data_IF_524978986626
#
_entry.id   IF_524978986626
#
_cell.length_a   1.000
_cell.length_b   1.000
_cell.length_c   1.000
_cell.angle_alpha   90.00
_cell.angle_beta   90.00
_cell.angle_gamma   90.00
#
_symmetry.space_group_name_H-M   'P 1'
#
loop_
_entity.id
_entity.type
_entity.pdbx_description
1 polymer ?
#
# COMPACT_ATOMS: atom_id res chain seq x y z
N UNK A 1 -5.94 35.05 16.37
CA UNK A 1 -6.90 33.94 15.87
C UNK A 1 -5.93 32.91 15.77
N UNK A 2 -6.53 31.79 16.81
CA UNK A 2 -5.87 30.91 16.56
C UNK A 2 -5.51 29.96 14.81
N UNK A 3 -4.90 29.69 14.23
CA UNK A 3 -4.98 29.24 12.91
C UNK A 3 -5.21 27.94 13.16
N UNK A 4 -6.21 27.84 12.08
CA UNK A 4 -7.37 26.76 11.75
C UNK A 4 -6.34 25.22 10.61
N UNK A 5 -5.44 26.14 10.41
CA UNK A 5 -4.52 25.10 9.86
C UNK A 5 -4.16 23.84 10.47
N UNK A 6 -4.21 22.53 9.83
CA UNK A 6 -3.77 22.11 10.32
C UNK A 6 -4.76 20.22 10.55
N UNK A 7 -4.57 19.43 10.91
CA UNK A 7 -5.73 18.03 10.48
C UNK A 7 -6.38 18.16 12.49
N UNK A 8 -7.35 17.90 12.08
CA UNK A 8 -8.21 17.89 13.65
C UNK A 8 -8.63 16.71 13.79
N UNK A 9 -9.44 15.93 14.80
CA UNK A 9 -10.33 14.78 15.19
C UNK A 9 -11.39 15.43 15.50
N UNK A 10 -12.67 15.39 14.99
CA UNK A 10 -13.63 15.58 15.29
C UNK A 10 -14.48 14.81 16.38
N UNK A 11 -14.40 15.40 17.35
CA UNK A 11 -15.67 14.60 18.29
C UNK A 11 -16.89 15.12 18.90
N UNK A 12 -17.79 14.33 18.37
CA UNK A 12 -19.30 14.56 18.71
C UNK A 12 -19.42 14.97 20.29
N UNK A 13 -19.96 16.35 20.45
CA UNK A 13 -20.42 16.81 21.44
C UNK A 13 -22.13 16.79 22.08
N UNK A 14 -23.00 16.22 20.75
CA UNK A 14 -23.92 16.41 20.99
C UNK A 14 -25.18 16.72 19.54
N UNK A 15 -25.94 16.27 19.47
CA UNK A 15 -26.74 16.39 18.10
C UNK A 15 -27.88 14.78 18.02
N UNK A 16 -28.23 14.97 16.79
CA UNK A 16 -29.74 13.93 16.48
C UNK A 16 -28.82 12.76 15.71
N UNK A 17 -27.66 13.20 15.51
CA UNK A 17 -26.26 11.87 14.62
C UNK A 17 -26.04 10.94 15.47
N UNK A 18 -25.37 9.60 15.32
CA UNK A 18 -24.67 8.62 15.55
C UNK A 18 -23.56 9.01 16.02
N UNK A 19 -22.57 8.89 17.11
CA UNK A 19 -20.89 8.79 17.00
C UNK A 19 -20.38 8.29 15.89
N UNK A 20 -19.68 9.44 15.67
CA UNK A 20 -18.89 9.06 14.23
C UNK A 20 -17.31 8.95 14.67
N UNK A 21 -16.92 8.33 14.81
CA UNK A 21 -15.26 7.54 15.58
C UNK A 21 -14.37 7.71 14.11
N UNK A 22 -13.39 7.99 13.56
CA UNK A 22 -12.63 8.45 12.86
C UNK A 22 -12.47 9.54 12.38
N UNK A 23 -13.62 10.22 11.99
CA UNK A 23 -13.88 11.21 11.61
C UNK A 23 -13.05 12.11 12.02
N UNK A 24 -12.01 13.10 10.40
CA UNK A 24 -11.03 13.66 10.33
C UNK A 24 -11.18 14.97 9.86
N UNK A 25 -10.80 16.25 9.72
CA UNK A 25 -10.82 17.77 9.58
C UNK A 25 -9.40 17.65 9.08
N UNK A 26 -8.84 17.93 7.86
CA UNK A 26 -7.91 18.83 7.53
C UNK A 26 -7.97 20.19 6.81
N UNK A 27 -7.21 20.90 7.38
CA UNK A 27 -7.92 22.79 7.18
C UNK A 27 -6.26 23.19 6.50
N UNK A 28 -6.09 23.78 5.27
CA UNK A 28 -5.30 24.62 4.75
C UNK A 28 -5.79 25.51 4.42
N UNK A 29 -5.02 26.75 4.80
CA UNK A 29 -5.93 28.22 4.28
C UNK A 29 -6.81 28.06 4.34
N UNK A 30 -7.75 28.41 2.94
CA UNK A 30 -9.39 29.00 2.49
C UNK A 30 -9.90 27.32 2.68
N UNK A 31 -9.34 26.34 2.16
CA UNK A 31 -10.33 24.89 1.97
C UNK A 31 -9.48 23.94 2.76
N UNK A 32 -10.40 23.24 3.06
CA UNK A 32 -10.07 21.40 3.55
C UNK A 32 -10.72 20.36 3.22
N UNK A 33 -10.73 19.21 3.48
CA UNK A 33 -12.10 18.59 3.76
C UNK A 33 -12.08 17.80 4.98
N UNK A 34 -13.21 16.99 5.43
CA UNK A 34 -13.82 15.98 6.06
C UNK A 34 -13.38 14.38 5.97
N UNK A 35 -12.59 13.79 6.94
CA UNK A 35 -12.60 12.24 6.13
C UNK A 35 -13.24 11.38 7.12
N UNK A 36 -13.60 10.55 6.21
CA UNK A 36 -14.52 9.47 7.07
C UNK A 36 -14.04 8.34 6.37
N UNK A 37 -13.10 7.37 6.79
CA UNK A 37 -12.61 6.26 6.07
C UNK A 37 -12.39 6.38 4.73
N UNK A 38 -13.09 5.76 3.91
CA UNK A 38 -12.73 6.02 2.31
C UNK A 38 -13.31 7.46 1.88
N UNK A 39 -14.09 8.03 2.63
CA UNK A 39 -15.04 9.20 2.07
C UNK A 39 -14.55 10.36 2.34
N UNK A 40 -14.47 11.24 1.42
CA UNK A 40 -13.74 12.75 1.84
C UNK A 40 -14.94 13.95 1.18
N UNK A 41 -15.30 14.66 2.20
CA UNK A 41 -15.96 15.76 1.78
C UNK A 41 -15.31 17.27 2.06
N UNK A 42 -15.21 17.71 0.71
CA UNK A 42 -14.71 18.83 1.06
C UNK A 42 -15.24 20.33 1.01
N UNK A 43 -14.77 20.95 1.54
CA UNK A 43 -15.36 22.29 1.98
C UNK A 43 -14.17 23.63 1.70
N UNK A 44 -14.88 24.70 1.44
CA UNK A 44 -13.95 26.31 2.45
C UNK A 44 -14.27 26.75 3.07
N UNK A 45 -13.52 27.12 3.39
CA UNK A 45 -13.00 28.02 4.75
C UNK A 45 -13.51 29.36 4.34
N UNK A 46 -14.64 30.03 4.93
CA UNK A 46 -14.77 31.37 5.15
C UNK A 46 -14.55 31.53 6.21
N UNK A 47 -14.08 32.44 7.05
CA UNK A 47 -14.18 33.15 8.42
C UNK A 47 -13.70 31.73 9.28
N UNK A 48 -14.42 31.65 10.09
CA UNK A 48 -14.89 30.74 11.31
C UNK A 48 -16.04 29.56 10.77
N UNK A 49 -16.58 29.48 9.12
CA UNK A 49 -17.26 28.65 8.82
C UNK A 49 -16.15 27.66 7.65
N UNK A 50 -16.93 26.67 7.88
CA UNK A 50 -16.59 25.24 6.95
C UNK A 50 -17.78 24.75 6.10
N UNK A 51 -17.50 25.59 4.48
CA UNK A 51 -18.97 25.66 4.02
C UNK A 51 -18.82 24.48 2.64
N UNK A 52 -19.93 23.35 2.88
CA UNK A 52 -19.21 22.02 2.03
C UNK A 52 -20.01 22.20 0.82
N UNK A 53 -18.90 21.26 -0.07
CA UNK A 53 -19.13 21.41 -1.79
C UNK A 53 -19.93 20.39 -2.19
N UNK A 54 -20.17 20.61 -3.21
CA UNK A 54 -21.18 19.67 -3.92
C UNK A 54 -20.37 18.17 -3.98
N UNK A 55 -21.08 16.70 -3.70
CA UNK A 55 -22.21 16.90 -3.53
C UNK A 55 -22.77 16.94 -2.46
N UNK A 56 -22.32 17.51 -1.00
CA UNK A 56 -22.80 18.09 -0.14
C UNK A 56 -23.29 19.28 0.36
N UNK A 57 -23.08 19.77 -1.04
CA UNK A 57 -23.41 21.24 -0.55
C UNK A 57 -24.86 21.85 0.41
N UNK A 58 -25.01 22.83 1.02
CA UNK A 58 -25.71 22.99 2.33
C UNK A 58 -25.89 22.61 3.79
N UNK A 59 -24.13 21.84 3.84
CA UNK A 59 -23.62 21.49 4.77
C UNK A 59 -22.95 22.76 5.47
N UNK A 60 -22.98 23.17 6.66
CA UNK A 60 -22.29 24.23 7.18
C UNK A 60 -21.78 23.83 8.46
N UNK A 61 -20.46 24.06 8.67
CA UNK A 61 -19.72 23.97 10.14
C UNK A 61 -19.40 25.60 10.89
N UNK A 62 -19.89 25.63 11.57
CA UNK A 62 -19.29 26.93 12.31
C UNK A 62 -18.24 26.78 13.48
N UNK A 63 -17.48 27.40 13.59
CA UNK A 63 -16.21 27.00 14.74
C UNK A 63 -16.08 28.34 15.50
N UNK A 64 -16.15 27.92 16.86
CA UNK A 64 -15.95 29.08 17.73
C UNK A 64 -14.75 28.51 18.46
N UNK A 65 -13.43 29.34 19.01
CA UNK A 65 -12.20 29.07 19.36
C UNK A 65 -12.45 28.61 20.51
N UNK A 66 -11.76 27.31 21.35
CA UNK A 66 -12.04 27.35 22.91
C UNK A 66 -10.60 27.04 23.11
N UNK A 67 -10.21 26.59 24.41
CA UNK A 67 -8.92 25.88 24.99
C UNK A 67 -8.50 24.78 24.39
N UNK A 68 -7.43 24.16 23.93
CA UNK A 68 -7.34 23.35 23.83
C UNK A 68 -7.89 22.72 21.98
N UNK A 69 -8.92 23.89 21.13
CA UNK A 69 -9.12 23.62 19.80
C UNK A 69 -10.31 24.83 19.08
N UNK A 70 -11.33 23.91 18.73
CA UNK A 70 -12.59 24.77 18.33
C UNK A 70 -13.72 23.80 19.01
N UNK A 71 -14.61 24.27 19.14
CA UNK A 71 -16.11 24.47 19.73
C UNK A 71 -16.55 24.42 17.70
N UNK A 72 -17.82 23.35 17.74
CA UNK A 72 -18.20 23.20 16.11
C UNK A 72 -19.58 22.94 16.45
N UNK A 73 -20.46 23.79 15.49
CA UNK A 73 -22.07 23.79 15.44
C UNK A 73 -22.19 22.75 13.81
N UNK A 74 -22.68 21.85 13.87
CA UNK A 74 -23.13 21.81 13.19
C UNK A 74 -24.59 22.02 11.91
N UNK A 75 -24.31 22.14 10.66
CA UNK A 75 -25.84 22.72 10.24
C UNK A 75 -25.97 22.59 8.81
N UNK A 76 -27.38 21.98 8.54
CA UNK A 76 -27.90 21.85 7.46
C UNK A 76 -28.60 22.67 6.72
N UNK A 77 -28.77 23.60 5.76
CA UNK A 77 -29.68 24.64 5.08
C UNK A 77 -29.72 25.67 6.50
N UNK A 78 -28.86 25.81 7.19
CA UNK A 78 -29.54 26.95 8.81
C UNK A 78 -29.89 26.26 9.53
N UNK A 79 -30.04 25.04 10.13
CA UNK A 79 -30.37 24.26 11.30
C UNK A 79 -29.89 23.31 11.56
N UNK A 80 -29.49 23.79 13.09
CA UNK A 80 -28.51 22.47 13.45
C UNK A 80 -29.19 21.12 13.68
N UNK A 81 -28.00 20.77 13.43
CA UNK A 81 -28.29 19.18 13.70
C UNK A 81 -27.21 18.59 14.77
N UNK A 82 -25.91 19.12 14.88
CA UNK A 82 -25.31 18.36 16.19
C UNK A 82 -24.25 19.61 16.36
N UNK A 83 -23.38 19.14 17.54
CA UNK A 83 -22.66 19.52 17.77
C UNK A 83 -20.73 19.15 18.30
N UNK A 84 -19.94 19.36 18.13
CA UNK A 84 -18.66 18.78 17.68
C UNK A 84 -17.41 19.75 18.49
N UNK A 85 -16.57 18.71 18.72
CA UNK A 85 -15.44 19.61 19.04
C UNK A 85 -14.40 19.14 17.52
N UNK A 86 -13.41 20.05 17.69
CA UNK A 86 -12.08 19.93 16.72
C UNK A 86 -10.98 19.99 18.07
N UNK A 87 -10.51 18.76 18.75
CA UNK A 87 -9.15 18.31 18.95
C UNK A 87 -8.10 18.52 18.19
N UNK A 88 -7.18 18.94 18.08
CA UNK A 88 -5.86 18.91 17.56
C UNK A 88 -5.46 17.73 17.28
N UNK A 89 -5.63 16.80 15.80
CA UNK A 89 -5.02 15.41 15.84
C UNK A 89 -3.50 15.04 16.19
N UNK A 90 -3.26 14.51 17.79
CA UNK A 90 -2.19 15.01 17.67
C UNK A 90 -1.02 14.12 16.07
N UNK A 91 -0.44 14.44 15.91
CA UNK A 91 0.51 14.48 14.65
C UNK A 91 1.15 12.83 14.88
N UNK A 92 0.31 12.10 14.76
CA UNK A 92 0.75 10.42 14.41
C UNK A 92 1.47 10.41 13.24
N UNK A 93 2.51 11.17 13.40
CA UNK A 93 4.46 11.18 12.27
C UNK A 93 4.12 9.69 12.74
N UNK A 94 4.07 8.81 11.80
CA UNK A 94 4.67 7.84 12.06
C UNK A 94 5.91 7.91 12.07
N UNK A 95 6.61 7.72 13.18
CA UNK A 95 8.13 7.61 13.26
C UNK A 95 8.86 6.87 11.71
N UNK A 96 10.13 7.11 11.65
CA UNK A 96 11.02 6.65 10.17
C UNK A 96 10.97 5.15 11.18
N UNK A 97 10.93 4.54 11.85
CA UNK A 97 10.59 3.10 12.37
C UNK A 97 9.01 2.62 12.26
N UNK A 98 8.37 3.34 12.30
CA UNK A 98 6.98 3.05 11.81
C UNK A 98 6.48 2.52 10.06
N UNK A 99 7.57 3.84 9.52
CA UNK A 99 7.28 3.68 8.30
C UNK A 99 8.45 2.61 7.76
N UNK A 100 9.51 1.85 8.39
CA UNK A 100 10.21 1.03 8.28
C UNK A 100 9.71 -0.19 8.42
N UNK A 101 8.63 -0.52 9.46
CA UNK A 101 8.11 -1.42 9.63
C UNK A 101 6.75 -1.76 8.97
N UNK A 102 6.38 -0.98 7.99
CA UNK A 102 5.31 -1.16 7.29
C UNK A 102 5.86 -1.15 5.66
N UNK A 103 6.59 -1.10 5.76
CA UNK A 103 7.71 -1.37 4.08
C UNK A 103 7.86 -2.81 4.46
N UNK A 104 8.59 -3.19 5.33
CA UNK A 104 8.82 -4.40 5.45
C UNK A 104 7.87 -5.20 5.59
N UNK A 105 6.50 -5.30 6.02
CA UNK A 105 5.22 -6.14 5.66
C UNK A 105 4.95 -6.06 4.63
N UNK A 106 4.94 -4.89 3.91
CA UNK A 106 4.48 -4.77 2.16
C UNK A 106 5.38 -5.77 0.81
N UNK A 107 7.07 -5.36 2.28
CA UNK A 107 7.51 -6.48 1.23
C UNK A 107 7.26 -8.25 1.69
N UNK A 108 7.46 -8.27 2.54
CA UNK A 108 6.76 -9.98 2.92
C UNK A 108 5.78 -10.19 2.81
N UNK A 109 4.39 -9.39 1.98
CA UNK A 109 3.45 -9.43 1.33
C UNK A 109 3.27 -9.72 -0.21
N UNK A 110 4.49 -8.82 -0.65
CA UNK A 110 4.99 -9.04 -1.86
C UNK A 110 5.31 -10.46 -2.21
N UNK A 111 6.94 -10.69 -1.47
CA UNK A 111 6.99 -12.41 -1.64
C UNK A 111 6.47 -13.31 -1.69
N UNK A 112 5.23 -13.33 -0.70
CA UNK A 112 4.25 -14.42 -0.49
C UNK A 112 3.05 -14.85 -1.67
N UNK A 113 3.45 -13.15 -2.31
CA UNK A 113 2.64 -13.32 -3.50
C UNK A 113 3.58 -14.09 -4.76
N UNK A 114 4.59 -13.43 -4.79
CA UNK A 114 5.19 -13.99 -5.78
C UNK A 114 5.70 -15.80 -5.64
N UNK A 115 5.96 -15.88 -4.09
CA UNK A 115 6.16 -17.55 -3.92
C UNK A 115 4.53 -18.11 -4.35
N UNK A 116 3.45 -17.85 -4.25
CA UNK A 116 2.08 -18.59 -4.40
C UNK A 116 2.12 -18.65 -5.84
N UNK A 117 2.37 -17.51 -6.99
CA UNK A 117 2.64 -17.41 -8.21
C UNK A 117 3.83 -18.58 -8.49
N UNK A 118 5.04 -18.58 -8.33
CA UNK A 118 5.85 -19.17 -8.63
C UNK A 118 5.51 -21.13 -8.12
N UNK A 119 5.11 -21.40 -6.81
CA UNK A 119 4.33 -22.66 -6.65
C UNK A 119 3.30 -22.67 -7.26
N UNK A 120 2.68 -22.31 -8.74
CA UNK A 120 1.63 -22.71 -9.05
C UNK A 120 2.22 -22.94 -10.92
N UNK A 121 3.33 -22.36 -10.93
CA UNK A 121 4.04 -22.09 -12.61
C UNK A 121 5.23 -23.40 -13.01
N UNK A 122 5.95 -24.48 -11.66
CA UNK A 122 6.64 -25.00 -11.90
C UNK A 122 5.46 -26.49 -12.55
N UNK A 123 3.92 -26.16 -12.52
CA UNK A 123 3.22 -27.04 -13.46
C UNK A 123 2.98 -26.72 -15.10
N UNK A 124 4.00 -25.60 -15.39
CA UNK A 124 3.30 -24.79 -16.77
C UNK A 124 4.19 -25.08 -17.99
N UNK A 125 5.29 -25.58 -17.40
CA UNK A 125 6.09 -26.00 -17.91
C UNK A 125 6.69 -27.46 -18.70
N UNK A 126 7.08 -28.17 -19.38
CA UNK A 126 7.67 -29.25 -19.16
C UNK A 126 9.01 -29.57 -19.62
N UNK A 127 9.56 -28.25 -20.37
CA UNK A 127 11.30 -27.47 -20.10
C UNK A 127 11.65 -27.70 -19.03
N UNK A 128 13.02 -29.01 -18.51
CA UNK A 128 13.43 -29.21 -17.99
C UNK A 128 14.32 -27.30 -17.49
N UNK A 129 14.98 -26.39 -18.22
CA UNK A 129 15.45 -25.93 -17.74
C UNK A 129 14.70 -24.97 -17.01
N UNK A 130 13.20 -24.70 -17.64
CA UNK A 130 12.25 -23.70 -16.98
C UNK A 130 11.88 -23.92 -15.87
N UNK A 131 11.47 -25.60 -15.70
CA UNK A 131 11.44 -25.84 -14.11
C UNK A 131 12.14 -25.54 -13.00
N UNK A 132 13.85 -25.92 -13.57
CA UNK A 132 14.94 -25.47 -12.64
C UNK A 132 14.87 -24.34 -12.19
N UNK A 133 14.91 -23.12 -13.65
CA UNK A 133 14.88 -21.98 -13.26
C UNK A 133 13.40 -21.13 -11.88
N UNK A 134 12.78 -21.36 -12.47
CA UNK A 134 11.24 -21.44 -11.39
C UNK A 134 11.71 -21.93 -10.22
N UNK A 135 11.91 -23.22 -10.02
CA UNK A 135 12.21 -23.74 -8.49
C UNK A 135 13.04 -23.63 -7.96
N UNK A 136 14.32 -22.70 -8.43
CA UNK A 136 15.37 -22.26 -7.86
C UNK A 136 14.68 -20.80 -7.37
N UNK A 137 14.24 -20.10 -7.95
CA UNK A 137 13.77 -18.66 -8.06
C UNK A 137 12.58 -18.58 -6.80
N UNK A 138 11.82 -19.63 -6.52
CA UNK A 138 10.94 -20.27 -5.31
C UNK A 138 11.72 -20.30 -4.06
N UNK A 139 12.44 -21.26 -4.06
CA UNK A 139 13.54 -21.46 -3.05
C UNK A 139 14.22 -20.60 -2.19
N UNK A 140 14.23 -19.06 -3.28
CA UNK A 140 15.49 -17.75 -3.30
C UNK A 140 14.11 -16.91 -2.27
N UNK A 141 13.17 -16.91 -3.03
CA UNK A 141 11.70 -16.12 -2.61
C UNK A 141 11.30 -16.15 -0.98
N UNK A 142 11.01 -17.75 -0.68
CA UNK A 142 11.07 -17.93 0.08
C UNK A 142 12.05 -17.69 1.25
N UNK A 143 13.40 -17.97 1.26
CA UNK A 143 14.47 -17.32 1.72
C UNK A 143 14.26 -15.51 2.08
N UNK A 144 13.75 -14.86 0.99
CA UNK A 144 13.33 -13.38 0.53
C UNK A 144 12.84 -13.21 1.97
N UNK A 145 11.19 -13.42 1.99
CA UNK A 145 10.40 -13.70 3.02
C UNK A 145 10.83 -13.98 4.57
N UNK A 146 11.92 -15.04 4.21
CA UNK A 146 12.15 -15.45 6.13
C UNK A 146 12.86 -14.43 6.49
N UNK A 147 14.30 -14.03 6.17
CA UNK A 147 15.15 -13.16 6.22
C UNK A 147 14.00 -11.38 6.55
N UNK A 148 12.94 -11.09 6.08
CA UNK A 148 12.45 -10.20 6.04
C UNK A 148 11.48 -10.21 7.22
N UNK A 149 10.81 -11.68 7.62
CA UNK A 149 10.19 -11.83 9.10
C UNK A 149 11.04 -11.46 10.16
N UNK A 150 12.41 -12.74 9.92
CA UNK A 150 13.18 -12.03 10.80
C UNK A 150 13.25 -10.64 11.30
N UNK A 151 13.73 -9.90 10.38
CA UNK A 151 13.86 -8.67 11.00
C UNK A 151 12.82 -8.17 11.39
N UNK A 152 11.26 -7.82 10.98
CA UNK A 152 10.46 -7.72 11.39
C UNK A 152 10.10 -7.77 13.05
N UNK A 153 10.51 -9.50 12.83
CA UNK A 153 10.20 -9.30 14.60
C UNK A 153 11.20 -9.30 15.25
N UNK A 154 12.20 -8.86 14.89
CA UNK A 154 13.22 -8.47 16.01
C UNK A 154 13.04 -6.61 15.98
N UNK A 155 12.65 -6.02 14.91
CA UNK A 155 12.04 -4.73 15.37
C UNK A 155 10.40 -4.47 16.09
N UNK A 156 9.96 -5.58 16.59
CA UNK A 156 8.68 -5.76 17.20
C UNK A 156 7.41 -5.39 16.49
N UNK A 157 7.80 -5.80 15.17
CA UNK A 157 6.41 -6.01 14.17
C UNK A 157 5.47 -7.01 14.82
N UNK A 158 4.16 -6.99 14.56
CA UNK A 158 3.40 -8.11 14.41
C UNK A 158 2.51 -8.59 13.23
N UNK A 159 2.60 -10.23 13.35
CA UNK A 159 2.12 -10.92 12.06
C UNK A 159 0.71 -10.78 11.21
N UNK A 160 0.13 -9.49 12.59
CA UNK A 160 -1.37 -9.29 11.78
C UNK A 160 -0.83 -7.87 11.05
N UNK A 161 -0.04 -6.95 11.00
CA UNK A 161 0.29 -6.04 10.30
C UNK A 161 0.55 -6.18 8.41
N UNK A 162 1.37 -7.38 8.22
CA UNK A 162 2.35 -7.95 7.19
C UNK A 162 0.35 -8.31 6.62
N UNK A 163 -0.91 -9.11 7.36
CA UNK A 163 -1.81 -9.41 6.81
C UNK A 163 -2.82 -7.97 6.00
N UNK A 164 -2.32 -6.85 6.77
CA UNK A 164 -3.16 -6.14 6.49
C UNK A 164 -3.06 -5.24 5.35
N UNK A 165 -1.61 -5.33 4.83
CA UNK A 165 -0.75 -5.32 3.62
C UNK A 165 -0.65 -5.80 2.55
N UNK A 166 -1.07 -7.39 2.56
CA UNK A 166 -1.39 -8.29 2.29
C UNK A 166 -2.85 -8.36 1.49
N UNK A 167 -3.89 -7.28 2.28
CA UNK A 167 -4.91 -7.01 1.30
C UNK A 167 -5.01 -5.74 0.70
N UNK A 168 -4.25 -4.96 0.80
CA UNK A 168 -3.54 -3.41 -0.14
C UNK A 168 -3.56 -4.59 -1.65
N UNK A 169 -2.22 -4.89 -1.31
CA UNK A 169 -1.58 -6.09 -2.94
C UNK A 169 -2.30 -6.91 -3.29
N UNK A 170 -3.44 -7.40 -2.46
CA UNK A 170 -4.03 -8.42 -3.23
C UNK A 170 -5.55 -7.66 -3.93
N UNK A 171 -5.60 -6.70 -3.57
CA UNK A 171 -6.34 -5.51 -4.13
C UNK A 171 -5.87 -4.93 -5.93
N UNK A 172 -4.46 -5.04 -5.56
CA UNK A 172 -3.95 -4.56 -7.14
C UNK A 172 -3.69 -5.65 -7.81
N UNK A 173 -3.57 -6.81 -7.29
CA UNK A 173 -2.95 -8.03 -7.88
C UNK A 173 -4.21 -8.91 -9.09
N UNK A 174 -5.52 -7.64 -9.08
CA UNK A 174 -6.66 -8.03 -9.71
C UNK A 174 -6.54 -7.74 -11.68
N UNK A 175 -4.97 -8.37 -11.92
CA UNK A 175 -5.07 -8.43 -12.91
C UNK A 175 -5.53 -9.77 -13.34
N UNK A 176 -6.55 -10.52 -14.26
CA UNK A 176 -6.99 -11.74 -14.26
C UNK A 176 -5.97 -12.47 -14.71
N UNK A 177 -5.51 -13.56 -13.35
CA UNK A 177 -4.94 -15.05 -14.30
C UNK A 177 -6.14 -15.76 -14.48
N UNK A 178 -5.97 -14.95 -16.43
CA UNK A 178 -7.08 -16.23 -16.80
C UNK A 178 -6.25 -17.62 -17.16
N UNK A 179 -6.11 -18.24 -16.63
CA UNK A 179 -5.50 -19.74 -16.80
C UNK A 179 -6.33 -20.37 -18.00
N UNK A 180 -6.91 -19.67 -18.70
CA UNK A 180 -7.57 -20.40 -19.73
C UNK A 180 -7.48 -20.12 -21.55
N UNK A 181 -6.07 -19.58 -21.48
CA UNK A 181 -5.89 -19.03 -22.88
C UNK A 181 -4.76 -19.73 -23.07
N UNK A 182 -3.92 -20.24 -24.37
CA UNK A 182 -3.43 -21.04 -24.63
C UNK A 182 -2.21 -20.78 -24.66
N UNK A 183 -1.31 -19.38 -24.56
CA UNK A 183 0.46 -19.06 -24.81
C UNK A 183 0.44 -18.84 -23.13
N UNK A 184 0.70 -20.11 -22.58
CA UNK A 184 1.39 -19.67 -20.92
C UNK A 184 2.53 -19.76 -20.78
N UNK A 185 3.32 -19.98 -21.71
CA UNK A 185 5.13 -19.58 -21.97
C UNK A 185 5.64 -18.27 -21.74
N UNK A 186 4.82 -17.53 -22.83
CA UNK A 186 5.33 -15.93 -23.17
C UNK A 186 4.81 -14.71 -22.36
N UNK A 187 3.48 -15.59 -21.78
CA UNK A 187 2.64 -14.00 -21.25
C UNK A 187 3.75 -14.61 -19.82
N UNK A 188 4.16 -15.34 -19.20
CA UNK A 188 4.19 -15.96 -17.71
C UNK A 188 5.81 -15.31 -17.44
N UNK A 189 6.92 -15.49 -19.06
CA UNK A 189 7.93 -14.71 -19.04
C UNK A 189 7.60 -13.34 -18.85
N UNK A 190 6.58 -12.71 -20.06
CA UNK A 190 6.72 -11.15 -19.40
C UNK A 190 6.51 -10.84 -18.11
N UNK A 191 5.15 -11.11 -17.50
CA UNK A 191 4.35 -11.31 -16.25
C UNK A 191 5.85 -11.15 -14.95
N UNK A 192 6.42 -12.46 -15.46
CA UNK A 192 7.91 -12.63 -14.09
C UNK A 192 8.88 -11.42 -14.56
N UNK A 193 9.41 -11.09 -15.56
CA UNK A 193 10.27 -10.25 -15.74
C UNK A 193 9.81 -8.81 -15.22
N UNK A 194 8.14 -8.35 -15.44
CA UNK A 194 7.73 -6.79 -14.76
C UNK A 194 7.77 -7.29 -13.58
N UNK A 195 7.49 -8.45 -12.77
CA UNK A 195 7.46 -8.79 -11.43
C UNK A 195 8.72 -8.14 -10.44
N UNK A 196 9.61 -8.86 -11.73
CA UNK A 196 11.28 -8.92 -11.05
C UNK A 196 11.94 -7.27 -10.43
N UNK A 197 11.41 -6.30 -11.91
CA UNK A 197 11.41 -5.06 -11.66
C UNK A 197 10.87 -4.17 -10.85
N UNK A 198 9.49 -4.71 -10.25
CA UNK A 198 8.93 -4.39 -9.15
C UNK A 198 9.31 -4.63 -7.67
N UNK A 199 10.25 -6.21 -7.28
CA UNK A 199 10.66 -6.15 -6.54
C UNK A 199 12.12 -5.65 -6.51
N UNK A 200 12.76 -5.33 -7.27
CA UNK A 200 13.91 -4.79 -7.38
C UNK A 200 13.68 -3.16 -7.57
N UNK A 201 12.73 -2.85 -7.42
CA UNK A 201 12.23 -1.21 -6.84
C UNK A 201 12.04 -0.81 -5.28
N UNK A 202 11.10 -2.16 -5.29
CA UNK A 202 10.97 -1.83 -4.07
C UNK A 202 11.71 -2.09 -2.63
N UNK A 203 12.67 -2.99 -2.76
CA UNK A 203 14.01 -3.38 -2.37
C UNK A 203 14.78 -1.90 -2.33
N UNK A 204 14.78 -1.05 -3.50
CA UNK A 204 15.68 0.24 -3.71
C UNK A 204 15.22 1.20 -2.83
N UNK A 205 13.36 1.10 -2.33
CA UNK A 205 12.87 1.79 -1.27
C UNK A 205 13.20 1.49 0.28
N UNK A 206 12.86 0.64 0.22
CA UNK A 206 13.09 -0.82 1.18
C UNK A 206 14.63 0.26 1.78
N UNK A 207 15.53 -0.39 1.30
CA UNK A 207 17.35 0.54 1.27
C UNK A 207 17.26 1.91 1.90
N UNK A 208 16.67 2.53 1.39
CA UNK A 208 16.86 4.32 1.80
C UNK A 208 15.75 4.99 2.86
N UNK A 209 14.89 3.84 3.24
CA UNK A 209 13.75 4.19 4.24
C UNK A 209 14.89 3.59 5.77
N UNK A 210 15.26 2.53 5.90
CA UNK A 210 16.24 1.42 6.40
C UNK A 210 17.42 2.06 6.61
N UNK A 211 18.25 3.05 6.00
CA UNK A 211 19.44 3.91 6.21
C UNK A 211 19.01 5.61 6.91
N UNK A 212 17.48 5.70 6.38
CA UNK A 212 17.17 7.24 7.07
C UNK A 212 16.47 6.17 8.20
N UNK A 213 16.13 5.47 8.87
CA UNK A 213 15.87 4.84 9.85
C UNK A 213 16.86 4.16 10.81
N UNK A 214 18.07 4.60 9.76
CA UNK A 214 19.79 3.88 10.97
C UNK A 214 19.70 2.26 11.39
N UNK A 215 18.86 1.64 10.73
CA UNK A 215 19.07 0.39 10.65
C UNK A 215 19.37 -0.38 9.65
N UNK A 216 20.61 -0.69 9.39
CA UNK A 216 21.88 -0.88 8.29
C UNK A 216 21.33 -2.13 8.24
N UNK A 217 20.96 -3.09 9.02
CA UNK A 217 21.11 -4.41 9.60
C UNK A 217 19.61 -4.86 7.75
N UNK A 218 18.41 -4.12 8.00
CA UNK A 218 17.19 -4.07 6.57
C UNK A 218 17.71 -3.23 5.99
N UNK A 219 19.34 -2.57 5.62
CA UNK A 219 19.38 -2.33 4.44
C UNK A 219 20.17 -3.46 3.68
N UNK A 220 20.90 -3.96 4.88
CA UNK A 220 21.90 -4.78 3.87
C UNK A 220 20.82 -6.44 3.23
N UNK A 221 19.72 -6.59 4.16
CA UNK A 221 19.14 -7.50 3.87
C UNK A 221 18.23 -7.11 2.27
N UNK A 222 17.83 -5.29 2.01
CA UNK A 222 17.02 -5.09 0.97
C UNK A 222 18.11 -5.09 -0.06
N UNK A 223 20.09 -5.01 -0.14
CA UNK A 223 20.58 -4.76 -0.91
C UNK A 223 21.44 -6.75 -1.15
N UNK A 224 20.98 -7.63 -0.49
CA UNK A 224 20.99 -8.56 -0.71
C UNK A 224 19.67 -9.37 -1.52
N UNK A 225 18.37 -9.53 -1.19
CA UNK A 225 17.38 -9.95 -1.73
C UNK A 225 17.24 -9.02 -2.76
N UNK A 226 17.14 -7.80 -3.71
CA UNK A 226 17.66 -6.90 -4.51
C UNK A 226 18.91 -7.97 -5.46
N UNK A 227 19.67 -8.08 -5.32
CA UNK A 227 20.62 -8.52 -6.13
C UNK A 227 20.84 -10.21 -6.49
N UNK A 228 19.48 -10.49 -5.65
CA UNK A 228 18.97 -11.82 -6.04
C UNK A 228 18.38 -11.74 -6.87
N UNK A 229 17.29 -10.68 -6.94
CA UNK A 229 16.23 -10.36 -8.42
C UNK A 229 16.87 -9.88 -9.18
N UNK A 230 17.73 -9.43 -9.32
CA UNK A 230 18.19 -8.49 -10.48
C UNK A 230 19.18 -9.78 -11.35
N UNK A 231 20.20 -10.95 -10.45
CA UNK A 231 20.43 -11.77 -11.25
C UNK A 231 18.72 -13.12 -11.87
N UNK A 232 17.98 -13.02 -11.03
CA UNK A 232 16.83 -13.55 -11.62
C UNK A 232 16.46 -12.70 -13.17
N UNK A 233 16.05 -11.30 -12.76
CA UNK A 233 15.26 -10.73 -13.90
C UNK A 233 16.43 -10.77 -15.04
N UNK A 234 17.99 -11.14 -15.37
CA UNK A 234 18.97 -11.12 -15.94
C UNK A 234 18.42 -12.82 -16.85
N UNK A 235 19.01 -13.66 -15.58
CA UNK A 235 18.17 -14.77 -16.56
C UNK A 235 17.16 -15.25 -16.97
N UNK A 236 15.94 -14.73 -16.47
CA UNK A 236 14.51 -14.35 -17.55
C UNK A 236 15.23 -13.40 -19.03
N UNK A 237 15.69 -12.49 -18.94
CA UNK A 237 16.55 -12.27 -20.04
C UNK A 237 17.03 -12.59 -20.67
N UNK A 238 17.70 -13.90 -20.06
CA UNK A 238 18.51 -14.38 -21.45
C UNK A 238 17.67 -16.00 -21.64
N UNK A 239 16.72 -15.60 -21.11
CA UNK A 239 15.70 -17.41 -21.65
C UNK A 239 14.66 -16.71 -22.29
N UNK A 240 14.51 -15.87 -23.08
CA UNK A 240 13.49 -15.03 -24.16
C UNK A 240 13.19 -16.05 -25.68
N UNK A 241 14.25 -16.38 -25.95
CA UNK A 241 13.98 -17.05 -27.05
C UNK A 241 13.23 -18.85 -26.57
N UNK A 242 13.93 -19.04 -25.37
CA UNK A 242 12.98 -20.30 -24.91
C UNK A 242 11.49 -20.24 -24.44
N UNK A 243 11.27 -19.37 -24.42
CA UNK A 243 9.92 -18.77 -23.77
C UNK A 243 9.16 -19.00 -25.08
N UNK A 244 9.81 -18.16 -25.84
CA UNK A 244 9.15 -17.57 -27.44
C UNK A 244 9.18 -18.89 -28.16
N UNK A 245 9.94 -19.55 -28.49
CA UNK A 245 9.61 -21.08 -28.59
C UNK A 245 8.92 -22.00 -28.16
N UNK A 246 8.87 -22.25 -26.63
CA UNK A 246 7.59 -22.89 -26.13
C UNK A 246 6.13 -22.52 -26.36
N UNK A 247 6.01 -20.97 -26.23
CA UNK A 247 4.89 -20.55 -26.95
C UNK A 247 4.09 -20.49 -28.08
N UNK A 248 5.34 -20.80 -29.09
CA UNK A 248 5.07 -20.97 -30.18
C UNK A 248 4.36 -22.55 -30.49
N UNK A 249 5.18 -23.29 -29.71
CA UNK A 249 5.13 -24.60 -29.59
C UNK A 249 3.51 -25.27 -28.51
N UNK A 250 3.37 -23.89 -28.15
CA UNK A 250 1.40 -24.10 -27.59
C UNK A 250 0.78 -23.64 -27.86
N UNK A 251 0.91 -22.98 -29.53
CA UNK A 251 0.12 -22.43 -30.64
C UNK A 251 0.00 -23.54 -31.46
N UNK A 252 0.50 -24.78 -31.10
CA UNK A 252 0.85 -25.78 -32.44
C UNK A 252 1.60 -25.25 -33.50
N UNK A 253 2.42 -24.12 -33.66
CA UNK A 253 3.57 -23.83 -34.55
C UNK A 253 4.55 -25.11 -34.58
N UNK A 254 5.11 -25.39 -35.41
CA UNK A 254 6.40 -26.04 -35.65
C UNK A 254 7.67 -25.08 -36.02
N UNK A 255 8.71 -25.17 -34.60
CA UNK A 255 9.89 -24.75 -34.65
C UNK A 255 10.88 -25.42 -34.60
#
# INVERSE_FOLDING_TARGET
MAELDGVWEVRRTGGALPPLFGMRKRIHGTSGRTELGPLGMRFAVVGDELRYRRPFAGFVDTLTPVEGGWAGRALYRGREYGRFRLVPARRQTMDVRDQLLKHIDEAIAMEENVKRMLDGAAQLFDDPQLIDLIDHHRVETEEHSQRLRRRHEALGGSPSMVREAAGILGALAKLPLDMVRPEKAGRFARDAFATEHLEIASYHLLERIARRAGDEETAEIAVRNRTEEQAMAQRLDEHWDLFAEQSLREEGVTV
#
